data_IF_250244900299
#
_entry.id   IF_250244900299
#
_cell.length_a   1.000
_cell.length_b   1.000
_cell.length_c   1.000
_cell.angle_alpha   90.00
_cell.angle_beta   90.00
_cell.angle_gamma   90.00
#
_symmetry.space_group_name_H-M   'P 1'
#
loop_
_entity.id
_entity.type
_entity.pdbx_description
1 polymer ?
#
# COMPACT_ATOMS: atom_id res chain seq x y z
N UNK A 1 -1.65 6.97 4.32
CA UNK A 1 -1.15 5.29 3.03
C UNK A 1 -1.41 5.93 1.69
N UNK A 2 -2.31 6.54 1.01
CA UNK A 2 -2.99 7.00 -0.41
C UNK A 2 -2.47 8.26 -0.59
N UNK A 3 -2.77 9.21 0.50
CA UNK A 3 -2.31 10.63 0.37
C UNK A 3 -1.09 11.14 1.46
N UNK A 4 -0.20 10.28 1.54
CA UNK A 4 0.90 10.98 1.98
C UNK A 4 0.86 10.66 3.31
N UNK A 5 -0.45 10.42 4.07
CA UNK A 5 -0.46 10.23 5.47
C UNK A 5 0.42 9.16 5.85
N UNK A 6 0.82 9.10 7.18
CA UNK A 6 1.38 7.62 8.02
C UNK A 6 0.86 6.95 8.35
N UNK A 7 0.69 5.77 8.47
CA UNK A 7 -0.31 4.52 8.92
C UNK A 7 -1.05 5.15 10.47
N UNK A 8 -0.18 5.29 11.49
CA UNK A 8 -0.58 5.56 12.13
C UNK A 8 0.44 6.96 12.67
N UNK A 9 -0.44 7.91 13.64
CA UNK A 9 0.22 9.25 14.24
C UNK A 9 0.83 8.83 15.15
N UNK A 10 2.21 9.68 15.35
CA UNK A 10 3.30 9.18 16.06
C UNK A 10 3.21 9.62 17.77
N UNK A 11 2.35 10.65 18.02
CA UNK A 11 1.95 11.26 19.12
C UNK A 11 0.91 10.23 19.56
N UNK A 12 -0.05 10.09 18.94
CA UNK A 12 -0.91 8.78 19.28
C UNK A 12 -0.45 7.46 19.79
N UNK A 13 0.65 7.13 18.95
CA UNK A 13 1.10 5.90 18.84
C UNK A 13 2.05 5.88 20.43
N UNK A 14 2.52 7.02 21.01
CA UNK A 14 3.34 7.00 22.50
C UNK A 14 2.72 6.49 23.00
N UNK A 15 0.85 7.11 23.07
CA UNK A 15 0.02 6.82 24.46
C UNK A 15 -0.58 5.95 24.80
N UNK A 16 -0.99 5.03 23.22
CA UNK A 16 -1.05 3.69 23.25
C UNK A 16 -0.66 2.93 24.53
N UNK A 17 -1.65 1.90 24.96
CA UNK A 17 -1.07 1.20 25.51
C UNK A 17 -0.41 -0.26 24.85
N UNK A 18 0.60 -1.33 25.40
CA UNK A 18 1.00 -2.39 24.52
C UNK A 18 -0.43 -3.25 23.60
N UNK A 19 -1.12 -3.11 24.14
CA UNK A 19 -2.14 -3.81 23.00
C UNK A 19 -3.09 -3.11 22.63
N UNK A 20 -2.89 -2.07 22.37
CA UNK A 20 -3.50 -0.83 21.17
C UNK A 20 -2.52 -0.75 20.30
N UNK A 21 -1.45 -0.85 20.59
CA UNK A 21 0.01 -0.86 19.84
C UNK A 21 -0.35 -2.21 19.28
N UNK A 22 -0.69 -3.09 19.70
CA UNK A 22 -0.78 -4.19 18.48
C UNK A 22 -1.67 -4.12 18.47
N UNK A 23 -2.98 -3.94 18.31
CA UNK A 23 -4.30 -3.94 17.59
C UNK A 23 -3.92 -2.86 16.11
N UNK A 24 -3.54 -1.87 16.32
CA UNK A 24 -2.61 -0.72 15.27
C UNK A 24 -1.97 -1.44 14.33
N UNK A 25 -0.98 -1.93 14.91
CA UNK A 25 -0.24 -3.21 13.73
C UNK A 25 -1.01 -4.05 13.33
N UNK A 26 -1.71 -5.16 13.87
CA UNK A 26 -3.06 -5.54 13.05
C UNK A 26 -3.71 -5.02 11.86
N UNK A 27 -4.22 -4.09 12.34
CA UNK A 27 -5.19 -3.28 11.13
C UNK A 27 -4.22 -2.95 10.04
N UNK A 28 -2.97 -2.39 10.24
CA UNK A 28 -2.40 -2.22 9.01
C UNK A 28 -1.97 -3.26 8.29
N UNK A 29 -1.71 -4.75 8.79
CA UNK A 29 -1.44 -5.83 8.41
C UNK A 29 -2.62 -6.42 7.65
N UNK A 30 -4.10 -6.33 8.48
CA UNK A 30 -5.16 -6.62 7.81
C UNK A 30 -5.74 -5.93 6.31
N UNK A 31 -5.09 -4.39 6.16
CA UNK A 31 -5.43 -3.76 4.74
C UNK A 31 -4.25 -4.43 3.61
N UNK A 32 -3.17 -5.42 4.39
CA UNK A 32 -2.59 -5.38 3.07
C UNK A 32 -3.04 -7.31 2.50
N UNK A 33 -3.63 -7.87 3.64
CA UNK A 33 -4.20 -9.00 3.59
C UNK A 33 -5.37 -9.07 3.02
N UNK A 34 -6.17 -7.63 2.86
CA UNK A 34 -7.39 -7.79 2.27
C UNK A 34 -6.92 -7.09 0.79
N UNK A 35 -6.03 -6.35 0.59
CA UNK A 35 -5.37 -5.60 -0.85
C UNK A 35 -5.12 -7.17 -1.82
N UNK A 36 -4.52 -7.92 -1.04
CA UNK A 36 -3.41 -9.49 -1.15
C UNK A 36 -4.79 -10.08 -1.86
N UNK A 37 -6.13 -10.33 -1.16
CA UNK A 37 -7.52 -11.70 -1.76
C UNK A 37 -7.01 -11.11 -3.06
N UNK A 38 -7.57 -12.91 -3.35
CA UNK A 38 -7.15 -12.49 -5.31
C UNK A 38 -8.44 -12.18 -5.76
N UNK A 39 -9.76 -12.22 -5.42
CA UNK A 39 -11.38 -11.54 -5.68
C UNK A 39 -10.82 -9.66 -5.56
N UNK A 40 -10.38 -9.35 -4.39
CA UNK A 40 -10.04 -7.84 -4.33
C UNK A 40 -9.25 -7.42 -5.47
N UNK A 41 -7.79 -8.37 -5.76
CA UNK A 41 -6.84 -7.54 -6.59
C UNK A 41 -7.04 -7.89 -7.87
N UNK A 42 -8.00 -9.17 -8.41
CA UNK A 42 -9.08 -8.71 -9.39
C UNK A 42 -9.94 -7.45 -10.00
N UNK A 43 -10.58 -7.23 -9.36
CA UNK A 43 -11.54 -6.02 -9.02
C UNK A 43 -10.91 -4.58 -8.98
N UNK A 44 -9.64 -4.63 -8.72
CA UNK A 44 -8.50 -3.45 -8.98
C UNK A 44 -8.14 -3.78 -10.27
N UNK A 45 -7.61 -4.69 -10.58
CA UNK A 45 -6.89 -5.04 -11.90
C UNK A 45 -8.02 -4.43 -13.05
N UNK A 46 -9.22 -4.95 -12.82
CA UNK A 46 -10.76 -4.71 -13.99
C UNK A 46 -10.61 -2.85 -14.04
N UNK A 47 -10.52 -2.84 -12.55
CA UNK A 47 -10.83 -0.95 -12.69
C UNK A 47 -9.73 -0.47 -13.13
N UNK A 48 -8.29 -0.75 -13.12
CA UNK A 48 -7.34 -0.03 -13.13
C UNK A 48 -7.22 0.04 -14.70
N UNK A 49 -7.54 -1.13 -15.41
CA UNK A 49 -7.69 -1.20 -17.21
C UNK A 49 -8.53 -0.91 -17.89
N UNK A 50 -10.14 -0.88 -17.11
CA UNK A 50 -11.13 0.06 -17.36
C UNK A 50 -10.29 1.25 -17.72
N UNK A 51 -9.84 2.35 -16.45
CA UNK A 51 -9.17 3.64 -16.45
C UNK A 51 -8.07 3.53 -17.87
N UNK A 52 -7.47 2.90 -17.81
CA UNK A 52 -6.00 2.33 -19.31
C UNK A 52 -6.41 2.62 -20.25
N UNK A 53 -7.59 2.27 -20.50
CA UNK A 53 -8.33 2.16 -21.75
C UNK A 53 -9.25 3.45 -22.05
N UNK A 54 -9.68 3.53 -21.57
CA UNK A 54 -10.50 5.16 -21.18
C UNK A 54 -9.73 6.71 -21.35
N UNK A 55 -8.20 6.68 -20.72
CA UNK A 55 -7.14 7.23 -20.91
C UNK A 55 -7.09 7.29 -22.34
N UNK A 56 -6.77 5.85 -22.95
CA UNK A 56 -6.26 5.71 -24.50
C UNK A 56 -7.62 6.81 -25.37
N UNK A 57 -8.63 6.22 -25.28
CA UNK A 57 -9.75 6.98 -25.76
C UNK A 57 -9.71 8.58 -25.76
N UNK A 58 -9.28 9.11 -24.55
CA UNK A 58 -9.18 10.66 -24.58
C UNK A 58 -8.09 11.26 -25.34
N UNK A 59 -6.36 10.42 -25.28
CA UNK A 59 -5.35 10.18 -26.00
C UNK A 59 -6.03 11.00 -27.69
N UNK A 60 -6.78 9.79 -27.72
CA UNK A 60 -6.86 9.67 -29.27
C UNK A 60 -7.87 10.36 -29.80
N UNK A 61 -8.50 10.97 -29.09
CA UNK A 61 -9.75 12.30 -29.50
C UNK A 61 -9.07 13.69 -29.00
N UNK A 62 -8.20 13.64 -27.90
CA UNK A 62 -7.90 15.08 -28.20
C UNK A 62 -6.24 15.25 -29.47
N UNK A 63 -6.07 14.78 -29.76
CA UNK A 63 -4.77 14.21 -30.80
C UNK A 63 -5.44 14.51 -32.11
N UNK A 64 -6.83 13.80 -32.34
CA UNK A 64 -6.97 14.02 -33.77
C UNK A 64 -7.56 15.79 -33.67
N UNK A 65 -7.59 16.45 -32.39
CA UNK A 65 -8.22 17.87 -32.01
C UNK A 65 -6.85 19.28 -31.89
N UNK A 66 -5.75 18.28 -32.23
CA UNK A 66 -4.66 18.76 -32.58
C UNK A 66 -3.83 19.77 -30.78
N UNK A 67 -4.60 19.33 -30.22
CA UNK A 67 -4.45 19.24 -28.55
C UNK A 67 -2.81 18.84 -28.26
N UNK A 68 -1.89 19.27 -27.57
CA UNK A 68 -0.83 18.95 -27.30
C UNK A 68 -0.58 18.39 -25.68
N UNK A 69 -0.44 17.19 -25.06
CA UNK A 69 -0.19 17.12 -23.83
C UNK A 69 0.24 15.59 -23.40
N UNK A 70 1.00 15.08 -22.82
CA UNK A 70 1.29 14.35 -22.17
C UNK A 70 0.77 12.88 -22.20
N UNK A 71 0.90 11.71 -23.13
CA UNK A 71 -0.13 10.47 -23.48
C UNK A 71 -0.35 10.10 -21.96
N UNK A 72 -1.79 10.55 -21.60
CA UNK A 72 -2.38 9.84 -20.06
C UNK A 72 -2.28 8.07 -20.28
N UNK A 73 -2.73 7.77 -20.74
CA UNK A 73 -2.57 6.07 -20.97
C UNK A 73 -0.67 5.72 -21.10
N UNK A 74 -0.17 6.59 -21.14
CA UNK A 74 1.63 5.69 -20.86
C UNK A 74 1.48 6.21 -19.86
N UNK A 75 1.14 7.52 -18.85
CA UNK A 75 1.49 7.91 -17.84
C UNK A 75 0.56 7.29 -16.56
N UNK A 76 -0.27 7.34 -16.83
CA UNK A 76 -1.42 5.91 -15.75
C UNK A 76 -0.06 4.54 -15.28
N UNK A 77 0.16 4.07 -15.82
CA UNK A 77 1.02 2.78 -15.57
C UNK A 77 1.57 3.18 -14.68
N UNK A 78 2.72 4.11 -14.68
CA UNK A 78 3.61 5.05 -13.95
C UNK A 78 3.18 5.32 -12.65
N UNK A 79 2.00 6.05 -12.99
CA UNK A 79 1.58 6.95 -11.82
C UNK A 79 0.66 5.32 -10.58
N UNK A 80 0.55 4.42 -10.95
CA UNK A 80 -0.45 3.64 -10.36
C UNK A 80 0.98 3.11 -9.85
N UNK A 81 1.87 2.52 -10.35
CA UNK A 81 3.02 1.72 -9.81
C UNK A 81 3.46 2.24 -8.61
N UNK A 82 3.73 3.92 -9.34
CA UNK A 82 4.58 4.71 -7.95
C UNK A 82 3.41 4.69 -6.56
N UNK A 83 2.44 4.93 -6.90
CA UNK A 83 1.86 4.89 -5.90
C UNK A 83 1.19 3.65 -4.66
N UNK A 84 1.28 2.60 -5.67
CA UNK A 84 1.09 1.49 -4.95
C UNK A 84 2.74 0.62 -4.65
N UNK A 85 3.58 0.91 -4.91
CA UNK A 85 5.37 1.07 -4.22
C UNK A 85 5.48 1.81 -3.10
N UNK A 86 4.80 2.99 -3.15
CA UNK A 86 5.15 3.82 -1.88
C UNK A 86 4.39 3.83 -1.04
N UNK A 87 3.21 2.98 -0.85
CA UNK A 87 2.18 2.60 0.17
C UNK A 87 2.77 1.12 0.33
N UNK A 88 3.29 0.54 0.05
CA UNK A 88 4.09 -1.05 0.82
C UNK A 88 5.27 -0.14 1.47
N UNK A 89 5.90 0.40 0.81
CA UNK A 89 7.50 0.82 1.46
C UNK A 89 6.87 1.63 2.66
N UNK A 90 5.91 2.63 2.69
CA UNK A 90 5.40 3.27 4.07
C UNK A 90 5.11 2.35 4.92
N UNK A 91 4.44 1.63 4.68
CA UNK A 91 3.72 0.63 5.75
C UNK A 91 4.83 0.13 6.32
N UNK A 92 5.88 -0.81 5.32
CA UNK A 92 7.24 -1.61 6.26
C UNK A 92 7.85 -0.72 6.67
N UNK A 93 7.99 0.85 6.83
CA UNK A 93 9.10 1.67 7.18
C UNK A 93 7.92 2.01 8.37
N UNK A 94 6.65 2.68 8.60
CA UNK A 94 5.91 2.58 9.53
C UNK A 94 5.85 1.18 10.67
N UNK A 95 6.33 0.02 10.14
CA UNK A 95 5.29 -1.30 10.92
C UNK A 95 7.29 -1.27 11.65
N UNK A 96 8.28 -0.98 10.98
CA UNK A 96 10.02 -1.12 11.86
C UNK A 96 9.66 -0.09 13.10
N UNK A 97 9.35 1.51 12.66
CA UNK A 97 9.81 2.36 13.16
C UNK A 97 8.63 1.76 14.63
N UNK A 98 7.33 1.46 14.45
CA UNK A 98 6.23 0.80 15.57
C UNK A 98 7.37 0.33 16.09
N UNK A 99 7.91 -1.03 15.77
CA UNK A 99 8.22 -1.86 16.37
C UNK A 99 9.39 -0.96 17.41
N UNK A 100 10.14 -0.32 16.77
CA UNK A 100 11.97 0.56 18.13
C UNK A 100 10.94 1.19 18.38
N UNK A 101 9.43 1.54 18.26
CA UNK A 101 9.04 2.75 19.30
C UNK A 101 7.78 2.02 20.09
N UNK A 102 7.86 0.86 20.11
CA UNK A 102 7.06 -0.12 20.91
C UNK A 102 7.00 -0.07 22.75
N UNK A 103 6.09 0.19 23.45
CA UNK A 103 6.19 0.82 24.83
C UNK A 103 6.46 -0.65 25.65
N UNK A 104 6.24 -1.60 25.36
CA UNK A 104 6.42 -2.61 26.08
C UNK A 104 7.76 -3.69 25.17
N UNK A 105 9.13 -3.69 25.94
CA UNK A 105 10.39 -4.01 25.07
C UNK A 105 10.78 -5.06 26.16
N UNK A 106 10.50 -5.50 27.12
CA UNK A 106 10.88 -6.27 28.43
C UNK A 106 10.39 -7.72 28.57
N UNK A 107 8.79 -7.47 28.70
CA UNK A 107 7.70 -8.83 28.43
C UNK A 107 7.66 -9.33 27.31
N UNK A 108 7.84 -11.02 27.74
CA UNK A 108 8.10 -12.17 27.07
C UNK A 108 7.19 -12.35 25.66
N UNK A 109 5.78 -11.78 26.29
CA UNK A 109 4.69 -12.35 25.31
C UNK A 109 4.66 -10.97 23.95
N UNK A 110 4.71 -9.79 24.70
CA UNK A 110 4.76 -8.70 23.58
C UNK A 110 6.01 -8.90 22.14
N UNK A 111 7.52 -9.21 23.26
CA UNK A 111 8.38 -9.27 22.53
C UNK A 111 8.22 -10.69 21.59
N UNK A 112 7.52 -11.49 21.88
CA UNK A 112 7.19 -12.83 21.10
C UNK A 112 6.28 -12.24 20.10
N UNK A 113 5.42 -11.62 20.16
CA UNK A 113 4.45 -11.33 19.11
C UNK A 113 4.80 -9.99 18.29
N UNK A 114 5.54 -9.15 18.88
CA UNK A 114 6.61 -8.33 17.63
C UNK A 114 7.36 -8.87 16.75
N UNK A 115 7.92 -9.94 17.63
CA UNK A 115 9.01 -10.75 16.78
C UNK A 115 8.48 -11.06 15.33
N UNK A 116 7.06 -12.11 15.62
CA UNK A 116 6.46 -12.53 14.55
C UNK A 116 5.66 -11.81 13.81
N UNK A 117 5.31 -10.22 14.30
CA UNK A 117 4.83 -9.30 13.07
C UNK A 117 6.27 -8.60 12.31
N UNK A 118 7.51 -8.36 13.02
CA UNK A 118 8.20 -8.17 12.01
C UNK A 118 9.08 -9.14 11.34
N UNK A 119 9.63 -10.57 11.92
CA UNK A 119 10.06 -11.43 10.84
C UNK A 119 9.64 -12.38 10.10
N UNK A 120 7.62 -12.43 10.23
CA UNK A 120 7.19 -13.22 9.19
C UNK A 120 6.08 -12.12 8.64
N UNK A 121 5.25 -11.50 9.48
CA UNK A 121 4.27 -10.62 8.62
C UNK A 121 4.58 -9.22 7.68
N UNK A 122 6.03 -8.94 8.38
CA UNK A 122 6.54 -7.82 7.45
C UNK A 122 6.66 -7.95 5.90
N UNK A 123 6.57 -9.30 5.37
CA UNK A 123 6.99 -9.76 4.73
C UNK A 123 5.74 -9.91 3.37
N UNK A 124 4.78 -10.08 3.98
CA UNK A 124 3.24 -9.45 3.44
C UNK A 124 2.91 -8.29 3.37
N UNK A 125 3.45 -7.24 3.64
CA UNK A 125 3.01 -5.92 3.20
C UNK A 125 3.72 -5.93 1.63
N UNK A 126 3.43 -6.10 1.21
CA UNK A 126 3.69 -6.37 -0.14
C UNK A 126 1.92 -6.29 -1.31
N UNK A 127 2.16 -5.97 -2.39
CA UNK A 127 0.87 -5.85 -3.16
C UNK A 127 1.32 -7.30 -4.07
N UNK A 128 0.00 -7.71 -4.37
CA UNK A 128 -0.43 -9.23 -4.83
C UNK A 128 -0.09 -8.91 -6.76
N UNK A 129 0.27 -9.57 -7.14
CA UNK A 129 -0.10 -10.06 -8.66
C UNK A 129 0.56 -9.24 -10.12
N UNK A 130 0.68 -9.29 -11.26
CA UNK A 130 0.54 -8.86 -11.80
C UNK A 130 -1.34 -8.12 -12.83
N UNK A 131 -1.09 -7.00 -13.05
CA UNK A 131 -2.41 -6.46 -14.38
C UNK A 131 -1.42 -6.34 -15.64
N UNK A 132 -2.66 -6.86 -16.23
CA UNK A 132 -2.07 -6.42 -18.23
C UNK A 132 -1.31 -5.60 -18.33
N UNK A 133 -1.47 -4.00 -18.13
CA UNK A 133 -0.63 -3.00 -18.25
C UNK A 133 -0.56 -2.28 -17.20
N UNK A 134 0.33 -3.43 -16.13
CA UNK A 134 0.85 -2.43 -14.90
C UNK A 134 2.16 -2.91 -14.59
N UNK A 135 3.40 -2.36 -14.93
CA UNK A 135 4.71 -2.81 -15.00
C UNK A 135 5.05 -3.26 -14.29
N UNK A 136 4.54 -4.72 -13.42
CA UNK A 136 5.00 -4.95 -12.33
C UNK A 136 5.56 -6.22 -12.40
N UNK A 137 6.64 -6.71 -12.36
CA UNK A 137 7.05 -7.92 -12.58
C UNK A 137 6.91 -8.35 -11.08
#
# INVERSE_FOLDING_TARGET
MFGGSQAADRKDWRRKSADEQLQTTKTMGMVFEYINHPDVWEKFCATYEAIYNRLGEFDEYHSRKGNSFPVLQDEWPKYIDVVLKSMANRSRGTLSWMFQQRAEKKNKFYSLIWGINVGKNVRKITLPGKCPNLPRS
#
